data_IF_827010763950
#
_entry.id   IF_827010763950
#
_cell.length_a   1.000
_cell.length_b   1.000
_cell.length_c   1.000
_cell.angle_alpha   90.00
_cell.angle_beta   90.00
_cell.angle_gamma   90.00
#
_symmetry.space_group_name_H-M   'P 1'
#
loop_
_entity.id
_entity.type
_entity.pdbx_description
1 polymer ?
#
# COMPACT_ATOMS: atom_id res chain seq x y z
N UNK A 1 28.78 31.64 28.80
CA UNK A 1 27.45 30.54 28.82
C UNK A 1 26.39 31.13 27.43
N UNK A 2 26.31 30.50 26.02
CA UNK A 2 25.56 30.91 25.41
C UNK A 2 24.22 30.58 25.69
N UNK A 3 23.16 30.68 25.45
CA UNK A 3 21.85 30.24 25.56
C UNK A 3 21.74 29.55 24.22
N UNK A 4 20.78 28.91 24.12
CA UNK A 4 20.88 28.17 22.63
C UNK A 4 19.48 29.49 21.63
N UNK A 5 18.43 30.12 22.76
CA UNK A 5 18.51 31.21 22.27
C UNK A 5 19.17 32.24 21.50
N UNK A 6 20.20 32.27 21.45
CA UNK A 6 21.54 32.88 21.22
C UNK A 6 21.92 32.50 19.57
N UNK A 7 21.57 31.50 19.21
CA UNK A 7 21.69 30.86 18.06
C UNK A 7 20.99 31.48 16.86
N UNK A 8 21.94 31.37 15.54
CA UNK A 8 20.79 31.11 14.49
C UNK A 8 20.07 30.31 14.23
N UNK A 9 18.42 30.35 14.18
CA UNK A 9 17.65 28.85 13.66
C UNK A 9 18.45 28.63 12.10
N UNK A 10 17.89 27.28 12.24
CA UNK A 10 17.80 26.48 10.74
C UNK A 10 17.35 27.05 10.03
N UNK A 11 17.32 27.32 9.05
CA UNK A 11 16.33 27.53 8.01
C UNK A 11 16.06 26.83 6.98
N UNK A 12 16.50 25.73 7.02
CA UNK A 12 15.77 23.99 6.11
C UNK A 12 15.64 23.09 7.19
N UNK A 13 15.44 22.10 6.82
CA UNK A 13 14.96 20.69 7.95
C UNK A 13 16.73 20.10 8.22
N UNK A 14 16.90 19.87 9.29
CA UNK A 14 18.57 19.29 9.70
C UNK A 14 18.88 17.85 8.69
N UNK A 15 20.03 18.08 8.44
CA UNK A 15 20.12 16.99 7.93
C UNK A 15 20.60 15.70 8.29
N UNK A 16 20.70 14.13 7.71
CA UNK A 16 20.60 13.30 8.63
C UNK A 16 22.08 12.84 9.56
N UNK A 17 23.28 13.65 9.03
CA UNK A 17 23.93 13.65 9.97
C UNK A 17 24.63 14.86 10.94
N UNK A 18 23.10 15.30 11.19
CA UNK A 18 22.83 16.49 11.93
C UNK A 18 22.71 15.93 13.05
N UNK A 19 23.59 16.61 14.57
CA UNK A 19 23.33 15.76 15.70
C UNK A 19 22.62 16.90 17.05
N UNK A 20 22.47 16.06 17.46
CA UNK A 20 21.39 16.80 18.87
C UNK A 20 21.98 16.59 20.37
N UNK A 21 21.94 17.25 21.36
CA UNK A 21 22.58 16.63 22.73
C UNK A 21 21.13 15.97 23.19
N UNK A 22 21.12 15.08 23.78
CA UNK A 22 19.90 13.99 24.25
C UNK A 22 20.00 14.27 25.86
N UNK A 23 19.56 14.15 27.37
CA UNK A 23 20.12 13.43 28.05
C UNK A 23 19.02 11.82 28.30
N UNK A 24 20.34 10.79 28.32
CA UNK A 24 19.42 9.33 28.76
C UNK A 24 20.08 9.04 30.10
N UNK A 25 19.13 8.43 30.97
CA UNK A 25 19.02 8.54 32.62
C UNK A 25 20.42 9.43 32.68
N UNK A 26 20.57 10.66 32.68
CA UNK A 26 21.49 11.87 33.26
C UNK A 26 22.63 11.82 32.63
N UNK A 27 22.52 10.88 31.66
CA UNK A 27 24.29 11.30 30.89
C UNK A 27 24.13 11.96 29.61
N UNK A 28 24.63 13.15 29.43
CA UNK A 28 24.52 14.04 28.43
C UNK A 28 24.81 12.54 27.17
N UNK A 29 24.39 12.32 26.01
CA UNK A 29 24.81 12.02 24.30
C UNK A 29 24.66 12.98 23.34
N UNK A 30 25.17 12.78 22.57
CA UNK A 30 24.43 12.76 21.00
C UNK A 30 23.28 12.26 20.25
N UNK A 31 22.61 12.63 19.70
CA UNK A 31 21.92 11.57 18.21
C UNK A 31 22.05 12.53 17.16
N UNK A 32 21.62 11.30 16.31
CA UNK A 32 21.48 11.73 14.52
C UNK A 32 20.23 11.97 14.47
N UNK A 33 19.98 12.91 13.61
CA UNK A 33 18.71 13.48 13.21
C UNK A 33 18.09 11.95 12.29
N UNK A 34 18.65 11.57 11.76
CA UNK A 34 18.22 10.48 11.06
C UNK A 34 17.81 8.73 11.91
N UNK A 35 18.37 9.07 13.29
CA UNK A 35 17.93 7.94 14.48
C UNK A 35 16.19 9.05 14.92
N UNK A 36 16.17 9.88 15.09
CA UNK A 36 14.79 10.48 15.36
C UNK A 36 13.89 10.91 14.45
N UNK A 37 13.75 11.34 13.46
CA UNK A 37 12.50 11.68 12.39
C UNK A 37 11.64 10.51 11.96
N UNK A 38 10.83 10.86 12.29
CA UNK A 38 10.07 9.96 11.53
C UNK A 38 10.08 9.51 10.10
N UNK A 39 9.72 8.12 10.15
CA UNK A 39 9.62 7.42 8.52
C UNK A 39 8.72 6.68 7.92
N UNK A 40 7.27 7.20 7.45
CA UNK A 40 6.55 6.23 7.22
C UNK A 40 6.93 4.87 5.94
N UNK A 41 8.33 4.32 6.15
CA UNK A 41 8.53 3.22 5.66
C UNK A 41 8.62 2.19 6.38
N UNK A 42 8.68 0.87 6.19
CA UNK A 42 8.07 0.44 4.71
C UNK A 42 7.13 1.06 4.17
N UNK A 43 7.32 1.48 2.67
CA UNK A 43 6.28 1.62 1.58
C UNK A 43 6.04 0.86 0.14
N UNK A 44 4.92 0.69 -0.10
CA UNK A 44 4.95 0.20 -1.52
C UNK A 44 3.71 0.76 -2.11
N UNK A 45 4.38 0.96 -3.38
CA UNK A 45 3.24 0.86 -3.94
C UNK A 45 3.70 0.16 -5.53
N UNK A 46 2.34 -0.88 -5.71
CA UNK A 46 2.54 -1.46 -6.71
C UNK A 46 1.21 -1.37 -7.75
N UNK A 47 1.50 -1.62 -9.13
CA UNK A 47 0.80 -1.22 -10.01
C UNK A 47 0.83 -2.09 -11.12
N UNK A 48 -0.58 -2.43 -11.58
CA UNK A 48 -0.85 -3.21 -12.86
C UNK A 48 -0.23 -2.55 -14.01
N UNK A 49 0.43 -3.22 -15.08
CA UNK A 49 1.00 -3.20 -16.53
C UNK A 49 0.61 -4.21 -17.36
N UNK A 50 -0.23 -4.85 -17.28
CA UNK A 50 -0.57 -5.99 -18.01
C UNK A 50 -1.96 -6.53 -17.87
N UNK A 51 -2.73 -6.94 -18.55
CA UNK A 51 -3.79 -7.53 -18.85
C UNK A 51 -3.70 -8.77 -17.59
N UNK A 52 -5.04 -9.23 -16.84
CA UNK A 52 -4.99 -10.96 -16.42
C UNK A 52 -6.36 -10.89 -16.53
N UNK A 53 -7.01 -12.28 -17.22
CA UNK A 53 -8.40 -12.67 -17.06
C UNK A 53 -8.68 -13.01 -15.80
N UNK A 54 -9.79 -12.50 -15.79
CA UNK A 54 -10.50 -12.75 -13.83
C UNK A 54 -12.00 -13.75 -14.26
N UNK A 55 -11.90 -15.00 -13.91
CA UNK A 55 -13.37 -16.14 -13.97
C UNK A 55 -14.38 -15.29 -13.12
N UNK A 56 -15.71 -15.35 -13.72
CA UNK A 56 -16.75 -15.16 -13.28
C UNK A 56 -17.04 -15.48 -11.71
N UNK A 57 -17.91 -14.68 -10.82
CA UNK A 57 -17.79 -15.46 -9.49
C UNK A 57 -17.04 -15.87 -8.69
N UNK A 58 -15.39 -15.94 -8.80
CA UNK A 58 -14.63 -16.85 -8.44
C UNK A 58 -13.00 -15.31 -7.43
N UNK A 59 -13.21 -15.65 -6.38
CA UNK A 59 -11.84 -15.03 -5.89
C UNK A 59 -10.79 -15.41 -6.37
N UNK A 60 -10.15 -14.40 -6.95
CA UNK A 60 -9.04 -14.22 -7.59
C UNK A 60 -7.74 -13.64 -7.51
N UNK A 61 -6.91 -13.84 -7.08
CA UNK A 61 -5.89 -12.83 -6.96
C UNK A 61 -5.40 -12.32 -7.82
N UNK A 62 -4.61 -10.92 -7.78
CA UNK A 62 -4.40 -9.97 -8.68
C UNK A 62 -2.82 -10.11 -9.07
N UNK A 63 -2.57 -10.99 -9.93
CA UNK A 63 -1.29 -11.31 -10.56
C UNK A 63 -0.46 -10.14 -11.55
N UNK A 64 -1.54 -9.31 -11.89
CA UNK A 64 -0.60 -8.33 -12.99
C UNK A 64 -0.12 -6.77 -12.58
N UNK A 65 0.22 -6.84 -10.94
CA UNK A 65 1.09 -6.10 -10.40
C UNK A 65 2.02 -6.11 -10.70
N UNK A 66 2.49 -6.07 -11.89
CA UNK A 66 4.33 -6.53 -11.78
C UNK A 66 5.05 -5.22 -11.84
N UNK A 67 4.67 -4.45 -11.47
CA UNK A 67 5.40 -2.42 -11.85
C UNK A 67 5.00 -2.20 -10.05
N UNK A 68 6.59 -1.86 -9.56
CA UNK A 68 6.73 -1.11 -7.92
C UNK A 68 7.04 -0.40 -7.99
N UNK A 69 6.65 1.42 -8.47
CA UNK A 69 7.11 2.54 -8.13
C UNK A 69 7.83 3.16 -7.26
N UNK A 70 7.29 2.51 -6.43
CA UNK A 70 7.61 2.61 -4.50
C UNK A 70 8.17 0.84 -4.45
N UNK A 71 9.31 0.84 -3.91
CA UNK A 71 9.05 -0.03 -3.05
C UNK A 71 10.42 0.12 -1.80
N UNK A 72 10.11 0.84 -0.82
CA UNK A 72 10.96 1.32 0.10
C UNK A 72 10.66 0.23 1.73
N UNK A 73 12.21 -0.08 1.93
CA UNK A 73 12.31 -0.86 3.14
C UNK A 73 11.44 -2.05 3.25
N UNK A 74 10.43 -2.66 2.34
CA UNK A 74 9.76 -4.33 2.21
C UNK A 74 10.70 -4.94 0.87
N UNK A 75 9.88 -5.86 1.33
CA UNK A 75 9.76 -6.67 -0.21
C UNK A 75 8.14 -7.27 -0.68
N UNK A 76 8.97 -7.06 -2.26
CA UNK A 76 7.79 -7.06 -3.07
C UNK A 76 8.41 -8.71 -3.66
N UNK A 77 7.86 -9.74 -3.14
CA UNK A 77 7.32 -11.20 -4.04
C UNK A 77 7.06 -11.36 -5.24
N UNK A 78 7.79 -11.03 -6.17
CA UNK A 78 6.66 -11.35 -7.82
C UNK A 78 6.23 -12.83 -7.96
N UNK A 79 7.10 -13.53 -7.27
CA UNK A 79 6.35 -15.22 -7.86
C UNK A 79 5.07 -15.31 -7.16
N UNK A 80 4.71 -14.92 -5.81
CA UNK A 80 3.48 -14.81 -5.30
C UNK A 80 2.94 -13.29 -5.25
N UNK A 81 3.02 -12.51 -5.92
CA UNK A 81 2.27 -11.10 -5.96
C UNK A 81 1.88 -10.70 -4.82
N UNK A 82 2.88 -10.52 -4.08
CA UNK A 82 2.47 -10.15 -2.06
C UNK A 82 3.84 -9.43 -1.69
N UNK A 83 3.49 -8.29 -1.11
CA UNK A 83 4.30 -7.64 -0.21
C UNK A 83 3.81 -7.97 1.24
N UNK A 84 6.02 -7.99 1.68
CA UNK A 84 5.84 -8.25 3.53
C UNK A 84 6.97 -6.77 3.80
N UNK A 85 6.35 -6.38 4.75
CA UNK A 85 6.74 -5.25 5.39
C UNK A 85 8.09 -5.21 5.92
N UNK A 86 8.61 -6.20 6.56
CA UNK A 86 9.52 -7.06 7.27
C UNK A 86 10.11 -6.16 8.44
N UNK A 87 9.13 -5.15 8.99
CA UNK A 87 9.31 -4.55 9.97
C UNK A 87 7.51 -4.52 10.53
N UNK A 88 7.92 -5.04 12.01
CA UNK A 88 6.51 -4.97 12.70
C UNK A 88 5.59 -3.16 12.62
N UNK A 89 4.77 -3.36 13.06
CA UNK A 89 4.01 -2.23 13.22
C UNK A 89 2.60 -1.81 12.94
N UNK A 90 2.02 -0.76 12.51
CA UNK A 90 1.01 -0.35 11.95
C UNK A 90 1.00 0.06 10.95
N UNK A 91 -0.20 -0.11 9.88
CA UNK A 91 -0.15 0.21 8.47
C UNK A 91 -0.99 0.62 8.07
N UNK A 92 -1.04 1.79 7.09
CA UNK A 92 -2.33 1.72 6.26
C UNK A 92 -2.00 1.44 4.59
N UNK A 93 -2.94 0.58 3.80
CA UNK A 93 -3.41 -0.64 3.45
C UNK A 93 -4.25 -0.16 2.37
N UNK A 94 -4.44 -0.42 0.99
CA UNK A 94 -5.14 -0.03 0.36
C UNK A 94 -5.03 -0.70 -0.96
N UNK A 95 -6.58 -1.54 -1.41
CA UNK A 95 -5.82 -2.40 -3.19
C UNK A 95 -7.36 -1.75 -3.71
N UNK A 96 -6.90 -1.41 -4.69
CA UNK A 96 -8.26 -0.86 -5.72
C UNK A 96 -7.86 -1.79 -7.11
N UNK A 97 -8.81 -2.30 -8.19
CA UNK A 97 -9.53 -3.46 -8.62
C UNK A 97 -10.29 -2.33 -9.55
N UNK A 98 -9.87 -2.70 -11.03
CA UNK A 98 -11.10 -2.05 -12.29
C UNK A 98 -11.07 -2.72 -13.57
N UNK A 99 -11.95 -3.07 -13.53
CA UNK A 99 -12.93 -3.82 -14.99
C UNK A 99 -13.92 -3.31 -15.52
N UNK A 100 -14.33 -3.48 -16.92
CA UNK A 100 -15.58 -3.17 -17.61
C UNK A 100 -16.31 -4.04 -17.34
N UNK A 101 -17.63 -3.78 -16.79
CA UNK A 101 -19.28 -4.32 -16.83
C UNK A 101 -19.73 -3.77 -17.44
N UNK A 102 -20.61 -4.72 -17.97
CA UNK A 102 -21.44 -4.44 -19.09
C UNK A 102 -22.99 -4.66 -19.24
N UNK A 103 -23.08 -5.40 -17.64
CA UNK A 103 -24.83 -5.86 -17.01
C UNK A 103 -25.12 -5.06 -16.13
N UNK A 104 -25.53 -3.86 -16.05
CA UNK A 104 -26.29 -3.61 -14.76
C UNK A 104 -27.14 -4.37 -13.56
N UNK A 105 -26.29 -4.43 -12.33
CA UNK A 105 -26.54 -5.45 -11.54
C UNK A 105 -25.64 -5.99 -10.99
N UNK A 106 -24.75 -6.20 -11.66
CA UNK A 106 -23.40 -6.55 -11.25
C UNK A 106 -22.33 -5.72 -10.37
N UNK A 107 -21.58 -6.49 -9.96
CA UNK A 107 -20.81 -6.11 -8.86
C UNK A 107 -19.35 -6.36 -9.56
N UNK A 108 -18.13 -5.30 -8.73
CA UNK A 108 -17.04 -5.74 -8.55
C UNK A 108 -16.44 -5.62 -7.02
N UNK A 109 -15.41 -5.85 -6.56
CA UNK A 109 -15.25 -6.25 -5.43
C UNK A 109 -13.78 -6.12 -5.96
N UNK A 110 -12.65 -5.65 -4.46
CA UNK A 110 -11.75 -5.40 -4.04
C UNK A 110 -11.59 -5.69 -3.05
N UNK A 111 -10.44 -6.69 -2.55
CA UNK A 111 -10.20 -7.32 -1.28
C UNK A 111 -8.90 -7.33 -0.58
N UNK A 112 -8.14 -7.01 0.07
CA UNK A 112 -6.90 -6.82 0.74
C UNK A 112 -7.08 -8.25 1.60
N UNK A 113 -5.69 -9.10 1.29
CA UNK A 113 -5.73 -10.34 1.79
C UNK A 113 -4.18 -9.69 3.33
N UNK A 114 -4.09 -10.88 4.30
CA UNK A 114 -3.05 -10.68 5.00
C UNK A 114 -3.03 -12.70 5.71
N UNK A 115 -1.91 -12.92 5.24
CA UNK A 115 -2.04 -14.40 5.42
C UNK A 115 -2.72 -15.27 5.14
N UNK A 116 -3.13 -14.90 3.54
CA UNK A 116 -3.90 -15.70 2.61
C UNK A 116 -5.48 -15.54 3.26
N UNK A 117 -5.40 -14.30 4.43
CA UNK A 117 -7.35 -14.36 4.75
C UNK A 117 -7.54 -12.96 4.60
N UNK A 118 -9.00 -12.85 4.29
CA UNK A 118 -9.53 -11.48 3.83
C UNK A 118 -9.29 -10.73 5.23
N UNK A 119 -8.98 -9.11 4.89
CA UNK A 119 -9.29 -8.26 6.04
C UNK A 119 -9.64 -7.04 5.76
N UNK A 120 -10.26 -6.97 4.51
CA UNK A 120 -11.02 -5.77 4.22
C UNK A 120 -11.65 -6.03 2.85
N UNK A 121 -12.56 -5.50 2.28
CA UNK A 121 -12.84 -5.54 1.44
C UNK A 121 -14.10 -4.67 0.95
N UNK A 122 -14.22 -4.48 -0.50
CA UNK A 122 -15.22 -2.93 -0.83
C UNK A 122 -15.75 -3.48 -1.88
N UNK A 123 -17.40 -3.21 -2.23
CA UNK A 123 -17.88 -3.41 -3.46
C UNK A 123 -18.64 -2.49 -4.26
N UNK A 124 -18.49 -2.68 -5.17
CA UNK A 124 -19.41 -1.50 -5.89
C UNK A 124 -20.11 -2.13 -6.94
N UNK A 125 -21.33 -1.93 -6.60
CA UNK A 125 -22.46 -2.36 -7.94
C UNK A 125 -22.30 -1.52 -8.96
N UNK A 126 -22.51 -2.36 -10.57
CA UNK A 126 -22.96 -1.21 -11.50
C UNK A 126 -24.12 -1.29 -12.03
N UNK A 127 -24.57 0.14 -12.12
CA UNK A 127 -26.07 1.02 -12.06
C UNK A 127 -26.29 0.84 -13.90
N UNK A 128 -25.43 0.59 -14.58
CA UNK A 128 -25.31 1.15 -16.16
C UNK A 128 -24.71 -0.27 -16.77
N UNK A 129 -24.36 -0.36 -17.83
CA UNK A 129 -23.27 -0.61 -18.80
C UNK A 129 -22.68 -0.34 -19.64
N UNK A 130 -21.60 -1.14 -19.96
CA UNK A 130 -20.51 -0.62 -21.19
C UNK A 130 -19.71 0.27 -20.31
N UNK A 131 -19.47 0.21 -18.99
CA UNK A 131 -18.40 1.04 -18.07
C UNK A 131 -16.91 0.67 -17.25
N UNK A 132 -16.64 1.65 -17.04
CA UNK A 132 -15.43 1.10 -16.51
C UNK A 132 -16.14 1.39 -14.55
N UNK A 133 -15.66 0.39 -13.87
CA UNK A 133 -16.16 0.33 -12.77
C UNK A 133 -14.79 0.08 -11.89
N UNK A 134 -14.32 0.92 -10.77
CA UNK A 134 -13.44 0.85 -9.56
C UNK A 134 -13.71 0.31 -8.45
N UNK A 135 -13.35 -0.71 -7.39
CA UNK A 135 -13.47 -0.76 -6.24
C UNK A 135 -12.12 -0.80 -5.66
N UNK A 136 -12.32 0.37 -3.95
CA UNK A 136 -11.18 0.10 -3.55
C UNK A 136 -11.17 -0.18 -2.35
N UNK A 137 -10.77 -0.88 -1.50
CA UNK A 137 -10.66 -1.37 -0.24
C UNK A 137 -9.37 -1.09 1.15
N UNK A 138 -9.58 -0.87 2.12
CA UNK A 138 -8.67 0.07 2.56
C UNK A 138 -9.27 -0.47 3.96
N UNK A 139 -7.84 -0.38 4.79
CA UNK A 139 -7.56 -0.81 5.75
C UNK A 139 -6.66 -0.21 6.52
N UNK A 140 -6.69 -0.39 7.92
CA UNK A 140 -5.33 0.24 8.91
C UNK A 140 -5.26 -1.31 10.43
N UNK A 141 -4.61 -1.88 9.76
CA UNK A 141 -3.86 -3.15 10.17
C UNK A 141 -2.58 -2.79 11.06
N UNK A 142 -2.27 -4.01 12.41
CA UNK A 142 -1.32 -4.60 12.86
C UNK A 142 -0.32 -5.29 11.85
N UNK A 143 1.01 -5.28 11.60
CA UNK A 143 1.94 -6.47 11.01
C UNK A 143 2.85 -6.82 11.83
N UNK A 144 2.99 -7.68 12.01
CA UNK A 144 4.37 -8.61 12.10
C UNK A 144 5.60 -8.32 11.05
N UNK A 145 6.47 -9.38 11.89
CA UNK A 145 7.96 -9.03 10.45
C UNK A 145 7.83 -10.04 9.57
N UNK A 146 7.09 -11.23 9.60
CA UNK A 146 6.51 -11.99 8.48
C UNK A 146 5.20 -11.89 7.47
N UNK A 147 4.39 -11.07 8.40
CA UNK A 147 3.19 -10.78 7.49
C UNK A 147 3.16 -10.35 6.25
N UNK A 148 2.62 -10.73 5.58
CA UNK A 148 2.09 -10.32 3.96
C UNK A 148 0.90 -9.95 3.55
N UNK A 149 1.16 -9.16 2.74
CA UNK A 149 -0.77 -8.67 2.11
C UNK A 149 -0.57 -8.66 0.76
N UNK A 150 -1.57 -9.13 0.63
CA UNK A 150 -2.07 -9.62 -1.24
C UNK A 150 -2.95 -8.10 -1.98
N UNK A 151 -3.60 -8.43 -3.11
CA UNK A 151 -5.22 -8.10 -3.68
C UNK A 151 -5.47 -9.22 -4.33
N UNK A 152 -6.54 -8.69 -4.03
CA UNK A 152 -7.53 -9.94 -4.70
C UNK A 152 -8.92 -9.67 -5.40
N UNK A 153 -9.63 -9.71 -6.40
CA UNK A 153 -10.55 -8.92 -7.12
C UNK A 153 -11.79 -10.45 -7.40
N UNK A 154 -13.05 -10.01 -7.33
CA UNK A 154 -13.86 -10.81 -7.32
C UNK A 154 -15.42 -9.96 -8.29
N UNK A 155 -16.13 -10.89 -9.06
CA UNK A 155 -16.68 -10.05 -9.91
C UNK A 155 -18.02 -11.19 -10.23
N UNK A 156 -19.17 -10.63 -10.61
CA UNK A 156 -20.31 -11.55 -11.13
C UNK A 156 -20.89 -10.91 -12.51
N UNK A 157 -19.97 -10.49 -13.04
CA UNK A 157 -20.77 -10.41 -15.02
C UNK A 157 -21.31 -11.43 -15.98
N UNK A 158 -21.35 -12.36 -15.19
CA UNK A 158 -21.58 -13.43 -15.95
C UNK A 158 -21.16 -14.19 -17.04
N UNK A 159 -19.88 -13.62 -17.05
CA UNK A 159 -18.58 -14.50 -17.85
C UNK A 159 -16.84 -14.12 -17.30
N UNK A 160 -15.89 -14.27 -17.79
CA UNK A 160 -14.56 -13.92 -17.81
C UNK A 160 -14.57 -12.39 -18.05
N UNK A 161 -14.02 -11.24 -17.13
CA UNK A 161 -13.31 -10.21 -17.26
C UNK A 161 -11.78 -10.04 -17.30
N UNK A 162 -11.52 -8.72 -17.87
CA UNK A 162 -10.28 -8.44 -17.64
C UNK A 162 -10.11 -7.09 -17.07
N UNK A 163 -8.84 -7.37 -16.03
CA UNK A 163 -8.87 -6.47 -15.04
C UNK A 163 -8.22 -4.96 -16.07
N UNK A 164 -8.33 -3.84 -16.01
CA UNK A 164 -8.00 -2.96 -16.75
C UNK A 164 -6.29 -2.25 -15.54
N UNK A 165 -5.88 -2.10 -16.76
CA UNK A 165 -4.50 -1.79 -16.33
C UNK A 165 -3.98 -0.65 -16.95
N UNK A 166 -3.53 0.33 -16.75
CA UNK A 166 -2.65 1.65 -16.86
C UNK A 166 -0.91 2.21 -15.98
N UNK A 167 -0.23 2.07 -16.22
CA UNK A 167 1.03 3.04 -15.51
C UNK A 167 0.34 4.30 -15.00
N UNK A 168 0.25 4.94 -15.87
CA UNK A 168 -0.26 6.49 -15.69
C UNK A 168 -1.34 6.82 -14.87
N UNK A 169 -2.90 6.10 -14.95
CA UNK A 169 -3.93 6.75 -13.96
C UNK A 169 -4.00 5.46 -13.09
N UNK A 170 -3.18 4.12 -12.85
CA UNK A 170 -3.19 2.73 -12.13
C UNK A 170 -4.64 2.68 -11.52
N UNK A 171 -5.25 1.95 -12.73
CA UNK A 171 -6.62 1.85 -12.11
C UNK A 171 -6.29 0.60 -11.77
N UNK A 172 -5.47 -0.56 -11.35
CA UNK A 172 -5.33 -1.50 -10.60
C UNK A 172 -4.13 -1.21 -9.96
N UNK A 173 -3.79 -1.21 -8.60
CA UNK A 173 -2.67 -1.11 -7.96
C UNK A 173 -3.20 -1.53 -6.66
N UNK A 174 -1.90 -1.73 -5.67
CA UNK A 174 -1.67 -2.41 -3.86
C UNK A 174 -0.77 -0.83 -3.56
N UNK A 175 -1.42 -0.44 -2.22
CA UNK A 175 -0.20 0.34 -1.80
C UNK A 175 -0.41 0.10 -0.70
N UNK A 176 1.01 0.30 0.43
CA UNK A 176 0.56 0.42 1.58
C UNK A 176 2.16 1.09 2.54
N UNK A 177 1.85 1.42 3.70
CA UNK A 177 2.63 2.36 4.19
C UNK A 177 2.87 2.31 5.73
N UNK A 178 3.93 2.45 6.64
CA UNK A 178 3.94 2.47 7.83
C UNK A 178 3.29 3.46 8.44
N UNK A 179 2.60 3.59 9.56
CA UNK A 179 2.04 4.66 10.29
C UNK A 179 2.74 4.89 11.46
N UNK A 180 3.28 3.82 12.29
CA UNK A 180 3.72 3.52 13.79
C UNK A 180 4.64 2.71 13.74
#
# INVERSE_FOLDING_TARGET
NSLISDKTALSAAPADTDEFLISDAGTLKRIDYSLIKATNTPMILAVSNTSQTVSDSTTTKVTSLNTQPINTGGTWDSSNHRWTPGVAGTYFLAGQTSININNAGSYLQAMVYKNGSVISYNQVTAEGTNATYISQACIIDTADTDDYYELYIRHNTGGNSTINYDTAYKYTNFFGYKLT
#
